data_IF_847794530762
#
_entry.id   IF_847794530762
#
_cell.length_a   1.000
_cell.length_b   1.000
_cell.length_c   1.000
_cell.angle_alpha   90.00
_cell.angle_beta   90.00
_cell.angle_gamma   90.00
#
_symmetry.space_group_name_H-M   'P 1'
#
loop_
_entity.id
_entity.type
_entity.pdbx_description
1 polymer ?
#
# COMPACT_ATOMS: atom_id res chain seq x y z
N UNK A 1 -53.48 5.43 26.79
CA UNK A 1 -52.54 4.73 26.61
C UNK A 1 -51.54 4.77 25.19
N UNK A 2 -51.90 5.74 23.99
CA UNK A 2 -51.44 6.31 22.89
C UNK A 2 -50.26 7.09 22.75
N UNK A 3 -50.08 7.59 23.86
CA UNK A 3 -48.59 8.23 24.03
C UNK A 3 -47.11 7.19 24.37
N UNK A 4 -47.46 5.97 24.61
CA UNK A 4 -46.37 5.26 24.66
C UNK A 4 -45.62 4.40 23.49
N UNK A 5 -46.43 4.66 22.62
CA UNK A 5 -46.35 4.01 21.23
C UNK A 5 -45.55 4.56 20.01
N UNK A 6 -45.80 6.16 21.22
CA UNK A 6 -45.41 7.08 20.01
C UNK A 6 -43.83 7.66 20.22
N UNK A 7 -43.73 7.12 21.20
CA UNK A 7 -42.12 7.29 21.80
C UNK A 7 -41.36 6.53 21.48
N UNK A 8 -41.89 5.22 21.40
CA UNK A 8 -41.29 3.65 21.46
C UNK A 8 -40.71 3.62 19.93
N UNK A 9 -40.78 4.30 19.26
CA UNK A 9 -40.37 4.33 17.27
C UNK A 9 -39.60 5.19 17.46
N UNK A 10 -39.23 6.59 17.66
CA UNK A 10 -38.36 6.99 17.43
C UNK A 10 -36.89 6.91 18.28
N UNK A 11 -37.13 5.96 19.37
CA UNK A 11 -36.28 5.19 20.00
C UNK A 11 -35.65 4.02 19.86
N UNK A 12 -36.20 3.40 18.76
CA UNK A 12 -35.68 2.37 18.30
C UNK A 12 -35.52 3.15 16.88
N UNK A 13 -35.69 3.92 16.33
CA UNK A 13 -35.11 4.29 15.21
C UNK A 13 -33.60 4.78 15.45
N UNK A 14 -33.63 5.27 16.32
CA UNK A 14 -32.24 6.13 17.18
C UNK A 14 -31.24 5.06 17.20
N UNK A 15 -31.53 4.07 18.13
CA UNK A 15 -30.94 2.53 18.66
C UNK A 15 -30.66 1.95 17.20
N UNK A 16 -31.02 1.86 15.91
CA UNK A 16 -30.98 1.44 14.85
C UNK A 16 -29.76 2.42 14.36
N UNK A 17 -30.18 3.21 14.29
CA UNK A 17 -29.24 4.49 13.68
C UNK A 17 -27.36 4.19 14.44
N UNK A 18 -27.65 4.39 15.52
CA UNK A 18 -27.02 3.98 16.27
C UNK A 18 -25.66 2.50 16.55
N UNK A 19 -27.04 1.47 16.26
CA UNK A 19 -26.27 0.54 15.74
C UNK A 19 -25.52 0.27 14.21
N UNK A 20 -26.08 1.06 12.81
CA UNK A 20 -25.17 0.98 12.02
C UNK A 20 -24.59 2.46 11.55
N UNK A 21 -24.53 3.42 13.01
CA UNK A 21 -23.59 4.21 12.95
C UNK A 21 -21.98 4.01 12.02
N UNK A 22 -21.42 4.41 11.23
CA UNK A 22 -19.85 3.84 10.87
C UNK A 22 -18.88 3.83 12.04
N UNK A 23 -18.39 2.82 12.18
CA UNK A 23 -17.18 2.97 13.36
C UNK A 23 -16.33 3.83 13.48
N UNK A 24 -16.10 4.99 14.28
CA UNK A 24 -15.45 6.09 14.33
C UNK A 24 -14.24 5.94 13.70
N UNK A 25 -13.36 6.40 12.83
CA UNK A 25 -12.56 6.77 12.35
C UNK A 25 -11.15 6.18 13.00
N UNK A 26 -11.04 6.57 14.20
CA UNK A 26 -10.08 6.26 15.55
C UNK A 26 -10.21 4.63 15.30
N UNK A 27 -11.49 3.77 15.40
CA UNK A 27 -11.73 2.25 15.63
C UNK A 27 -11.16 2.14 14.50
N UNK A 28 -11.86 2.24 13.17
CA UNK A 28 -11.09 2.08 11.80
C UNK A 28 -9.53 1.96 11.60
N UNK A 29 -8.68 3.11 11.95
CA UNK A 29 -7.51 3.27 12.74
C UNK A 29 -6.89 1.84 13.48
N UNK A 30 -7.62 1.68 14.55
CA UNK A 30 -7.28 0.95 15.41
C UNK A 30 -7.11 -0.38 14.80
N UNK A 31 -8.28 -0.58 14.07
CA UNK A 31 -8.33 -2.32 13.89
C UNK A 31 -7.71 -2.33 12.17
N UNK A 32 -7.14 -1.61 11.57
CA UNK A 32 -6.49 -1.06 10.47
C UNK A 32 -4.60 -1.91 10.88
N UNK A 33 -4.29 -1.45 12.10
CA UNK A 33 -2.99 -1.42 12.96
C UNK A 33 -2.83 -2.52 13.45
N UNK A 34 -4.24 -3.56 13.85
CA UNK A 34 -4.47 -4.93 14.25
C UNK A 34 -4.00 -5.85 13.53
N UNK A 35 -4.50 -5.57 12.02
CA UNK A 35 -4.44 -6.34 10.92
C UNK A 35 -3.30 -6.52 10.36
N UNK A 36 -3.00 -5.17 10.26
CA UNK A 36 -1.30 -4.78 9.69
C UNK A 36 -0.30 -5.77 10.38
N UNK A 37 -0.41 -5.56 11.90
CA UNK A 37 0.78 -6.58 12.66
C UNK A 37 0.11 -8.21 12.89
N UNK A 38 -1.33 -8.35 12.62
CA UNK A 38 -1.60 -9.85 12.45
C UNK A 38 -1.03 -10.23 10.74
N UNK A 39 -0.71 -9.15 9.50
CA UNK A 39 -0.45 -10.30 8.30
C UNK A 39 1.21 -10.30 8.25
N UNK A 40 1.65 -9.37 9.09
CA UNK A 40 3.11 -9.01 9.12
C UNK A 40 3.67 -10.46 9.84
N UNK A 41 2.61 -10.60 10.67
CA UNK A 41 2.98 -12.08 11.48
C UNK A 41 2.64 -13.82 10.37
N UNK A 42 1.95 -13.41 9.71
CA UNK A 42 1.21 -14.19 9.09
C UNK A 42 1.11 -14.23 7.59
N UNK A 43 1.60 -13.76 6.63
CA UNK A 43 1.81 -13.21 5.09
C UNK A 43 0.92 -13.87 4.67
N UNK A 44 0.69 -15.26 4.83
CA UNK A 44 -0.34 -15.89 3.74
C UNK A 44 -1.89 -15.42 4.34
N UNK A 45 -2.01 -14.45 5.09
CA UNK A 45 -3.75 -13.80 5.17
C UNK A 45 -3.29 -12.66 4.99
N UNK A 46 -2.40 -12.43 4.01
CA UNK A 46 -2.46 -10.39 3.27
C UNK A 46 -3.42 -11.22 2.30
N UNK A 47 -4.48 -9.55 1.81
CA UNK A 47 -5.48 -9.83 0.90
C UNK A 47 -4.80 -8.40 0.03
N UNK A 48 -5.55 -8.45 -1.42
CA UNK A 48 -5.12 -7.05 -2.19
C UNK A 48 -5.26 -5.78 -1.51
N UNK A 49 -6.07 -5.57 -0.98
CA UNK A 49 -6.34 -3.92 -0.25
C UNK A 49 -5.51 -3.97 1.04
N UNK A 50 -4.58 -5.14 1.62
CA UNK A 50 -3.66 -4.55 2.62
C UNK A 50 -2.68 -4.17 1.58
N UNK A 51 -2.30 -5.18 0.63
CA UNK A 51 -0.83 -4.62 -0.48
C UNK A 51 -1.37 -3.26 -0.32
N UNK A 52 -2.47 -3.00 -1.16
CA UNK A 52 -2.91 -1.79 -1.52
C UNK A 52 -2.99 -0.43 -0.97
N UNK A 53 -3.16 -0.66 0.85
CA UNK A 53 -3.24 0.34 1.62
C UNK A 53 -1.09 0.28 1.93
N UNK A 54 -1.12 -0.58 1.78
CA UNK A 54 0.90 -0.36 2.15
C UNK A 54 1.19 0.69 1.13
N UNK A 55 1.25 -0.36 -0.35
CA UNK A 55 1.74 0.70 -1.18
C UNK A 55 1.63 2.23 -1.28
N UNK A 56 -0.47 2.39 -0.87
CA UNK A 56 -0.02 3.74 -0.68
C UNK A 56 0.33 4.86 0.21
N UNK A 57 0.96 3.70 1.08
CA UNK A 57 1.52 4.37 2.60
C UNK A 57 3.05 5.17 2.21
N UNK A 58 3.59 4.05 1.15
CA UNK A 58 5.12 3.82 0.75
C UNK A 58 5.67 4.24 -0.45
N UNK A 59 4.59 4.80 -1.75
CA UNK A 59 4.89 5.12 -2.77
C UNK A 59 4.31 6.09 -3.32
N UNK A 60 4.36 6.76 -4.10
CA UNK A 60 3.52 8.13 -5.01
C UNK A 60 2.60 7.24 -5.36
N UNK A 61 1.57 8.27 -5.73
CA UNK A 61 0.51 6.78 -6.42
C UNK A 61 -0.01 6.83 -7.26
N UNK A 62 0.83 7.32 -8.59
CA UNK A 62 1.49 7.28 -9.63
C UNK A 62 2.52 5.50 -9.71
N UNK A 63 2.79 5.56 -8.97
CA UNK A 63 3.59 3.78 -8.95
C UNK A 63 2.95 3.22 -7.73
N UNK A 64 1.84 2.88 -7.08
CA UNK A 64 0.90 2.53 -6.60
C UNK A 64 -0.27 1.74 -7.76
N UNK A 65 -0.25 2.84 -8.50
CA UNK A 65 -1.36 2.69 -9.71
C UNK A 65 -0.83 1.57 -10.01
N UNK A 66 0.30 2.32 -10.85
CA UNK A 66 1.30 0.95 -12.19
C UNK A 66 1.09 -0.55 -11.49
N UNK A 67 1.93 -0.42 -10.09
CA UNK A 67 2.06 -2.08 -9.09
C UNK A 67 0.88 -2.50 -9.36
N UNK A 68 -0.57 -1.91 -9.32
CA UNK A 68 -2.08 -2.79 -8.75
C UNK A 68 -2.04 -3.04 -10.35
N UNK A 69 -1.75 -2.01 -11.53
CA UNK A 69 -2.41 -2.35 -12.51
C UNK A 69 -1.66 -3.90 -13.46
N UNK A 70 -0.46 -3.77 -12.81
CA UNK A 70 0.79 -4.87 -13.52
C UNK A 70 0.08 -6.17 -12.10
N UNK A 71 -0.30 -6.29 -11.22
CA UNK A 71 -0.64 -7.49 -10.19
C UNK A 71 -1.93 -7.89 -10.78
N UNK A 72 -2.78 -6.74 -11.40
CA UNK A 72 -4.11 -7.62 -11.67
C UNK A 72 -3.97 -8.32 -13.57
N UNK A 73 -3.03 -7.69 -14.32
CA UNK A 73 -2.51 -8.25 -15.60
C UNK A 73 -1.97 -9.64 -15.33
N UNK A 74 -1.56 -9.91 -14.27
CA UNK A 74 -0.19 -10.98 -14.41
C UNK A 74 -0.57 -11.78 -13.32
N UNK A 75 -2.12 -11.88 -12.34
CA UNK A 75 -2.27 -12.65 -11.54
C UNK A 75 -1.13 -12.65 -10.09
N UNK A 76 -0.63 -11.84 -9.64
CA UNK A 76 0.29 -12.02 -9.01
C UNK A 76 -1.06 -11.96 -7.64
N UNK A 77 0.08 -13.10 -6.57
CA UNK A 77 -0.66 -13.40 -5.55
C UNK A 77 -0.41 -12.34 -4.44
N UNK A 78 -1.54 -11.80 -3.84
CA UNK A 78 -1.12 -11.10 -3.01
C UNK A 78 -0.47 -11.40 -1.82
N UNK A 79 0.10 -12.78 -1.20
CA UNK A 79 0.91 -13.06 -0.51
C UNK A 79 2.33 -12.89 -0.82
N UNK A 80 2.65 -13.13 -2.24
CA UNK A 80 3.82 -12.85 -2.88
C UNK A 80 4.45 -11.11 -2.93
N UNK A 81 3.35 -10.88 -3.25
CA UNK A 81 3.45 -9.60 -3.05
C UNK A 81 4.27 -8.59 -1.95
N UNK A 82 3.03 -9.20 -0.99
CA UNK A 82 3.21 -8.90 0.46
C UNK A 82 4.81 -9.55 1.01
N UNK A 83 5.09 -11.01 0.33
CA UNK A 83 6.48 -11.07 1.00
C UNK A 83 7.70 -10.38 0.52
N UNK A 84 7.66 -9.67 -0.82
CA UNK A 84 8.45 -9.30 -1.62
C UNK A 84 8.80 -7.64 -0.32
N UNK A 85 7.21 -7.09 -0.13
CA UNK A 85 7.17 -5.70 0.82
C UNK A 85 7.88 -6.11 1.54
N UNK A 86 7.91 -7.30 2.27
CA UNK A 86 8.60 -7.08 3.69
C UNK A 86 9.88 -7.69 3.42
N UNK A 87 10.78 -8.41 2.46
CA UNK A 87 11.83 -8.33 2.18
C UNK A 87 12.74 -7.34 1.26
N UNK A 88 12.00 -6.68 0.57
CA UNK A 88 12.98 -5.78 -0.21
C UNK A 88 12.12 -4.63 -0.29
N UNK A 89 10.73 -3.93 -0.03
CA UNK A 89 10.52 -2.76 0.23
C UNK A 89 9.31 -2.50 -1.42
N UNK A 90 8.64 -1.63 -1.26
CA UNK A 90 7.66 -0.87 -2.26
C UNK A 90 8.56 -0.88 -3.22
N UNK A 91 9.57 0.05 -3.27
CA UNK A 91 10.52 0.98 -4.52
C UNK A 91 10.96 -0.57 -5.26
N UNK A 92 11.78 -1.23 -4.49
CA UNK A 92 12.04 -2.24 -5.02
C UNK A 92 11.00 -3.52 -5.90
N UNK A 93 9.88 -3.51 -5.10
CA UNK A 93 8.70 -4.15 -5.85
C UNK A 93 8.40 -3.51 -7.47
N UNK A 94 8.30 -1.53 -7.42
CA UNK A 94 8.13 -0.94 -8.44
C UNK A 94 9.58 -1.52 -9.49
N UNK A 95 10.62 -1.21 -9.27
CA UNK A 95 11.44 -1.81 -10.17
C UNK A 95 11.68 -3.25 -10.91
N UNK A 96 11.39 -4.40 -10.12
CA UNK A 96 11.30 -5.60 -10.40
C UNK A 96 10.20 -5.39 -11.30
N UNK A 97 9.04 -5.20 -11.15
CA UNK A 97 7.49 -5.48 -11.97
C UNK A 97 8.18 -4.29 -13.26
N UNK A 98 8.49 -3.01 -13.33
CA UNK A 98 8.85 -2.44 -14.32
C UNK A 98 10.26 -2.53 -15.03
N UNK A 99 11.19 -3.33 -14.66
CA UNK A 99 12.00 -3.85 -15.58
C UNK A 99 11.64 -4.98 -16.19
N UNK A 100 10.34 -5.72 -16.07
CA UNK A 100 9.37 -6.85 -16.82
C UNK A 100 9.65 -7.92 -16.79
N UNK A 101 10.15 -7.90 -15.32
CA UNK A 101 10.34 -9.10 -14.38
C UNK A 101 8.52 -9.33 -13.69
N UNK A 102 8.34 -10.53 -14.84
CA UNK A 102 6.57 -11.07 -14.18
C UNK A 102 7.06 -11.96 -13.12
N UNK A 103 5.88 -12.53 -12.49
CA UNK A 103 5.46 -13.20 -11.87
C UNK A 103 6.72 -14.38 -11.38
N UNK A 104 6.89 -15.20 -12.37
CA UNK A 104 7.84 -16.34 -12.02
C UNK A 104 9.42 -15.43 -12.39
N UNK A 105 9.67 -14.18 -12.33
CA UNK A 105 10.67 -13.69 -12.03
C UNK A 105 11.10 -13.32 -10.67
N UNK A 106 9.84 -12.95 -10.36
CA UNK A 106 9.62 -12.41 -8.31
C UNK A 106 9.98 -14.17 -7.50
N UNK A 107 9.29 -14.77 -8.20
CA UNK A 107 9.51 -16.21 -7.54
C UNK A 107 10.87 -17.04 -7.23
N UNK A 108 11.33 -16.45 -8.33
CA UNK A 108 12.49 -16.63 -8.79
C UNK A 108 13.76 -16.43 -7.32
N UNK A 109 14.04 -14.94 -7.30
CA UNK A 109 14.34 -13.69 -6.55
C UNK A 109 13.98 -14.56 -4.78
N UNK A 110 12.48 -14.12 -4.95
CA UNK A 110 12.08 -14.75 -3.52
C UNK A 110 12.80 -16.28 -3.03
N UNK A 111 12.80 -17.32 -3.78
CA UNK A 111 13.32 -18.66 -3.20
C UNK A 111 14.93 -18.29 -3.73
N UNK A 112 15.40 -17.24 -4.04
CA UNK A 112 17.31 -17.11 -3.52
C UNK A 112 17.66 -17.96 -4.80
N UNK A 113 16.60 -18.06 -6.11
CA UNK A 113 17.25 -18.77 -7.42
C UNK A 113 18.08 -17.95 -8.05
N UNK A 114 17.73 -16.47 -7.66
CA UNK A 114 17.97 -15.38 -8.73
C UNK A 114 18.53 -13.85 -7.83
N UNK A 115 19.59 -13.59 -7.68
CA UNK A 115 20.07 -12.10 -7.48
C UNK A 115 19.12 -11.05 -7.41
N UNK A 116 18.41 -10.14 -6.84
CA UNK A 116 17.94 -9.00 -7.01
C UNK A 116 19.00 -8.03 -7.11
N UNK A 117 19.42 -7.58 -8.17
CA UNK A 117 20.43 -7.01 -8.38
C UNK A 117 19.51 -5.33 -9.13
N UNK A 118 19.53 -4.41 -8.18
CA UNK A 118 18.60 -3.29 -7.74
C UNK A 118 19.05 -1.97 -8.97
N UNK A 119 20.49 -2.21 -9.23
CA UNK A 119 21.46 -1.35 -10.16
C UNK A 119 20.38 -1.56 -11.35
N UNK A 120 20.50 -3.15 -11.74
CA UNK A 120 20.38 -3.53 -12.87
C UNK A 120 18.90 -3.23 -13.01
N UNK A 121 18.07 -3.76 -12.80
CA UNK A 121 16.28 -3.30 -12.43
C UNK A 121 16.30 -1.67 -12.58
N UNK A 122 17.30 -0.83 -11.87
CA UNK A 122 16.89 0.39 -12.34
C UNK A 122 16.97 0.41 -13.67
N UNK A 123 17.54 0.28 -14.19
CA UNK A 123 18.00 0.67 -15.17
C UNK A 123 17.43 0.38 -16.80
N UNK A 124 17.02 -1.02 -16.23
CA UNK A 124 15.71 -2.15 -16.89
C UNK A 124 14.58 -1.14 -16.96
N UNK A 125 14.24 -0.73 -15.98
CA UNK A 125 12.96 -0.07 -15.54
C UNK A 125 12.66 1.25 -16.03
N UNK A 126 13.70 1.69 -15.74
CA UNK A 126 13.99 3.39 -16.62
C UNK A 126 14.07 3.42 -18.21
N UNK A 127 14.66 2.09 -18.75
CA UNK A 127 14.34 1.88 -20.27
C UNK A 127 13.00 1.51 -20.78
N UNK A 128 12.46 0.68 -19.73
CA UNK A 128 11.23 -0.29 -20.25
C UNK A 128 9.84 0.68 -19.81
N UNK A 129 9.87 1.51 -18.60
CA UNK A 129 8.67 2.61 -18.36
C UNK A 129 9.47 3.99 -17.51
N UNK A 130 9.69 4.65 -18.79
CA UNK A 130 10.48 6.22 -18.59
C UNK A 130 9.63 7.10 -18.41
N UNK A 131 8.13 6.96 -18.86
CA UNK A 131 7.36 8.10 -18.34
C UNK A 131 6.56 7.92 -16.44
N UNK A 132 6.71 6.54 -15.98
CA UNK A 132 6.75 6.57 -14.60
C UNK A 132 7.19 7.03 -13.48
N UNK A 133 8.65 7.14 -14.12
CA UNK A 133 9.80 7.84 -13.36
C UNK A 133 10.06 9.38 -13.26
N UNK A 134 9.39 9.54 -14.71
CA UNK A 134 9.63 11.27 -15.11
C UNK A 134 8.43 11.79 -14.10
N UNK A 135 7.20 11.20 -14.34
CA UNK A 135 5.79 11.54 -13.53
C UNK A 135 6.43 11.86 -11.98
N UNK A 136 6.79 10.41 -11.21
CA UNK A 136 7.23 10.55 -9.86
C UNK A 136 8.91 11.65 -9.53
N UNK A 137 9.15 11.50 -10.61
CA UNK A 137 10.14 13.15 -10.00
C UNK A 137 9.19 14.51 -10.15
N UNK A 138 9.02 14.54 -10.70
CA UNK A 138 8.20 16.31 -10.61
C UNK A 138 7.19 15.59 -9.40
N UNK A 139 6.47 14.86 -9.14
CA UNK A 139 5.76 14.47 -7.70
C UNK A 139 6.36 14.44 -6.49
N UNK A 140 7.38 14.47 -6.64
CA UNK A 140 8.44 14.38 -5.18
C UNK A 140 8.38 15.58 -4.90
N UNK A 141 8.17 16.19 -3.75
CA UNK A 141 7.91 17.38 -2.84
C UNK A 141 9.49 18.03 -3.02
N UNK A 142 10.23 19.21 -3.47
CA UNK A 142 11.46 19.73 -3.58
C UNK A 142 11.64 19.53 -1.77
N UNK A 143 12.23 19.06 -1.23
CA UNK A 143 12.94 18.98 -0.06
C UNK A 143 14.04 19.95 -0.14
N UNK A 144 13.67 21.00 -0.21
CA UNK A 144 14.97 22.00 0.00
C UNK A 144 15.64 22.31 1.16
N UNK A 145 16.41 21.79 1.29
CA UNK A 145 17.44 21.82 2.19
C UNK A 145 17.71 23.58 2.92
N UNK A 146 16.68 23.78 4.58
CA UNK A 146 16.94 24.71 4.59
C UNK A 146 18.18 24.71 5.45
N UNK A 147 19.42 25.21 4.75
CA UNK A 147 20.40 25.37 5.43
C UNK A 147 20.11 26.88 6.66
N UNK A 148 19.88 25.88 7.81
CA UNK A 148 20.01 26.94 8.92
C UNK A 148 21.16 27.39 9.37
N UNK A 149 22.15 28.03 8.49
CA UNK A 149 23.41 28.84 8.57
C UNK A 149 23.38 29.82 9.97
N UNK A 150 23.62 28.99 11.65
CA UNK A 150 23.72 29.24 12.73
C UNK A 150 24.95 29.86 12.82
N UNK A 151 25.46 31.35 12.69
CA UNK A 151 26.52 31.65 13.04
C UNK A 151 26.71 32.28 14.21
N UNK A 152 27.66 31.49 14.71
CA UNK A 152 28.09 31.90 16.00
C UNK A 152 28.86 33.28 15.73
N UNK A 153 27.83 34.31 17.01
CA UNK A 153 28.58 35.49 17.78
C UNK A 153 29.83 34.69 18.25
#
# INVERSE_FOLDING_TARGET
MNTLIALAVPVAALVAYLATAPASAARTRREAARRDRRVTRHPSLATLGDVQRRLADELPGSHADFVLARVDRHHIDPKTLWTWLDRFGAESLVLALASGQGYTGMLRVLRDELEHDVAEATVLARLSEPELFQLAAVAAPSRRTGTCSRLPG
#
